data_IF_568736518602
#
_entry.id   IF_568736518602
#
_cell.length_a   1.000
_cell.length_b   1.000
_cell.length_c   1.000
_cell.angle_alpha   90.00
_cell.angle_beta   90.00
_cell.angle_gamma   90.00
#
_symmetry.space_group_name_H-M   'P 1'
#
loop_
_entity.id
_entity.type
_entity.pdbx_description
1 polymer ?
#
# COMPACT_ATOMS: atom_id res chain seq x y z
N UNK A 1 6.86 9.50 31.70
CA UNK A 1 7.17 9.98 33.05
C UNK A 1 6.09 10.00 33.55
N UNK A 2 6.64 9.17 34.67
CA UNK A 2 5.26 8.53 35.89
C UNK A 2 6.19 9.55 37.06
N UNK A 3 5.22 10.58 37.98
CA UNK A 3 5.41 10.73 38.79
C UNK A 3 4.50 10.36 39.97
N UNK A 4 5.89 9.66 40.79
CA UNK A 4 5.42 8.81 42.17
C UNK A 4 5.26 9.79 43.24
N UNK A 5 4.08 10.26 43.57
CA UNK A 5 4.27 11.33 45.46
C UNK A 5 4.00 10.28 46.20
N UNK A 6 5.02 10.65 47.07
CA UNK A 6 5.22 9.90 48.55
C UNK A 6 4.71 11.01 49.49
N UNK A 7 3.95 10.88 50.58
CA UNK A 7 4.11 11.40 51.64
C UNK A 7 4.48 11.49 52.83
N UNK A 8 5.44 11.56 53.13
CA UNK A 8 6.21 11.78 54.71
C UNK A 8 5.51 12.56 55.77
N UNK A 9 4.63 11.64 56.45
CA UNK A 9 3.98 12.36 57.83
C UNK A 9 5.18 12.34 58.80
N UNK A 10 5.47 13.37 59.12
CA UNK A 10 6.39 13.50 60.27
C UNK A 10 5.79 13.34 61.60
N UNK A 11 5.64 12.78 62.37
CA UNK A 11 5.25 12.42 64.09
C UNK A 11 6.20 13.09 64.71
N UNK A 12 5.59 13.89 66.04
CA UNK A 12 6.28 15.02 66.42
C UNK A 12 5.91 14.42 67.80
N UNK A 13 6.98 13.91 68.86
CA UNK A 13 6.76 13.50 69.95
C UNK A 13 6.25 14.54 71.06
N UNK A 14 5.14 14.10 71.92
CA UNK A 14 4.99 14.66 73.03
C UNK A 14 4.36 13.56 73.84
N UNK A 15 5.15 13.98 75.43
CA UNK A 15 5.03 13.00 76.35
C UNK A 15 3.76 13.31 77.42
N UNK A 16 2.76 12.53 77.68
CA UNK A 16 2.68 12.39 79.09
C UNK A 16 1.86 11.35 78.94
N UNK A 17 2.19 10.65 80.44
CA UNK A 17 1.60 8.99 80.78
C UNK A 17 0.31 8.89 81.13
N UNK A 18 -0.01 7.70 80.88
CA UNK A 18 -1.10 6.91 82.24
C UNK A 18 -2.72 6.61 81.33
N UNK A 19 -2.90 5.16 80.97
CA UNK A 19 -3.66 5.03 81.27
C UNK A 19 -4.43 3.92 80.46
N UNK A 20 -4.41 2.50 80.74
CA UNK A 20 -5.11 1.68 79.80
C UNK A 20 -6.45 1.69 79.79
N UNK A 21 -7.11 1.61 79.04
CA UNK A 21 -7.97 0.60 78.31
C UNK A 21 -7.80 -0.39 76.78
N UNK A 22 -8.02 -1.55 77.49
CA UNK A 22 -8.02 -2.26 76.03
C UNK A 22 -8.96 -2.13 75.33
N UNK A 23 -8.92 -1.79 73.78
CA UNK A 23 -9.96 -1.80 72.83
C UNK A 23 -9.10 -2.48 72.12
N UNK A 24 -9.50 -3.97 72.10
CA UNK A 24 -9.50 -4.75 70.56
C UNK A 24 -10.76 -4.37 69.52
N UNK A 25 -9.59 -3.29 69.14
CA UNK A 25 -10.02 -2.95 67.74
C UNK A 25 -10.10 -3.44 66.79
N UNK A 26 -11.59 -3.94 66.04
CA UNK A 26 -11.48 -5.11 64.94
C UNK A 26 -11.46 -4.00 64.17
N UNK A 27 -9.89 -4.23 63.24
CA UNK A 27 -10.14 -3.63 61.57
C UNK A 27 -11.05 -4.27 60.68
N UNK A 28 -11.87 -3.31 60.11
CA UNK A 28 -12.01 -3.68 58.93
C UNK A 28 -11.46 -3.74 57.79
N UNK A 29 -11.00 -5.40 57.23
CA UNK A 29 -10.06 -5.39 55.93
C UNK A 29 -11.41 -4.81 54.74
N UNK A 30 -10.36 -3.81 54.43
CA UNK A 30 -10.93 -3.03 53.38
C UNK A 30 -10.46 -3.52 51.96
N UNK A 31 -11.42 -4.51 51.47
CA UNK A 31 -10.85 -4.61 49.95
C UNK A 31 -11.17 -3.75 49.53
N UNK A 32 -10.11 -3.34 48.79
CA UNK A 32 -10.35 -2.34 47.25
C UNK A 32 -10.21 -3.18 46.43
N UNK A 33 -11.78 -3.04 45.59
CA UNK A 33 -11.81 -3.56 44.18
C UNK A 33 -11.23 -2.69 43.46
N UNK A 34 -9.86 -3.00 42.77
CA UNK A 34 -9.20 -2.02 41.83
C UNK A 34 -9.58 -2.27 40.07
N UNK A 35 -11.03 -1.81 39.86
CA UNK A 35 -11.73 -2.40 38.16
C UNK A 35 -10.50 -1.65 37.61
N UNK A 36 -9.76 -2.77 36.02
CA UNK A 36 -9.01 -2.15 35.32
C UNK A 36 -9.61 -2.11 34.01
N UNK A 37 -10.52 -0.72 33.46
CA UNK A 37 -10.81 -1.11 32.39
C UNK A 37 -10.11 -1.18 30.93
N UNK A 38 -9.89 -1.63 30.43
CA UNK A 38 -9.15 -2.14 28.81
C UNK A 38 -10.10 -1.72 27.41
N UNK A 39 -9.62 -0.57 27.12
CA UNK A 39 -10.48 0.03 25.80
C UNK A 39 -9.43 -0.73 24.61
N UNK A 40 -10.20 -1.39 23.51
CA UNK A 40 -9.27 -1.95 22.87
C UNK A 40 -9.83 -1.76 21.54
N UNK A 41 -9.76 -0.77 20.63
CA UNK A 41 -10.20 0.08 19.44
C UNK A 41 -9.41 -1.25 17.92
N UNK A 42 -10.34 -1.93 18.08
CA UNK A 42 -9.87 -2.53 16.20
C UNK A 42 -9.98 -1.82 15.14
N UNK A 43 -8.44 -1.23 14.65
CA UNK A 43 -8.62 -0.56 13.13
C UNK A 43 -8.72 -1.51 12.11
N UNK A 44 -9.81 -1.72 10.94
CA UNK A 44 -9.34 -2.06 9.74
C UNK A 44 -8.46 -1.97 9.41
N UNK A 45 -7.89 -3.16 8.56
CA UNK A 45 -6.39 -3.11 7.85
C UNK A 45 -7.38 -2.32 6.23
N UNK A 46 -6.86 -1.44 6.01
CA UNK A 46 -7.07 -1.10 4.30
C UNK A 46 -6.88 -2.41 3.39
N UNK A 47 -7.85 -2.62 2.53
CA UNK A 47 -7.79 -3.48 1.35
C UNK A 47 -7.92 -2.80 0.26
N UNK A 48 -7.67 -3.28 -0.60
CA UNK A 48 -7.42 -3.30 -2.03
C UNK A 48 -7.68 -4.08 -3.14
N UNK A 49 -8.47 -4.42 -4.10
CA UNK A 49 -8.51 -5.47 -4.94
C UNK A 49 -8.25 -4.76 -6.51
N UNK A 50 -7.49 -5.42 -7.22
CA UNK A 50 -7.22 -5.02 -8.08
C UNK A 50 -7.83 -5.82 -9.41
N UNK A 51 -8.86 -5.65 -10.20
CA UNK A 51 -9.45 -6.71 -11.31
C UNK A 51 -10.20 -7.88 -10.56
N UNK A 52 -10.61 -7.18 -9.62
CA UNK A 52 -11.32 -8.76 -8.67
C UNK A 52 -10.46 -10.11 -8.49
N UNK A 53 -8.95 -9.45 -8.43
CA UNK A 53 -8.15 -10.67 -8.62
C UNK A 53 -7.93 -11.45 -10.05
N UNK A 54 -8.86 -11.17 -10.90
CA UNK A 54 -7.95 -11.72 -12.04
C UNK A 54 -6.81 -11.45 -13.02
N UNK A 55 -6.39 -12.17 -13.62
CA UNK A 55 -5.37 -11.46 -14.56
C UNK A 55 -6.21 -10.38 -15.67
N UNK A 56 -5.17 -9.41 -15.64
CA UNK A 56 -5.69 -7.82 -16.66
C UNK A 56 -4.52 -8.85 -18.26
N UNK A 57 -5.63 -8.76 -18.97
CA UNK A 57 -4.79 -9.28 -20.27
C UNK A 57 -5.35 -7.97 -21.33
N UNK A 58 -4.37 -8.07 -22.06
CA UNK A 58 -4.19 -6.83 -23.30
C UNK A 58 -3.74 -7.64 -24.54
N UNK A 59 -4.81 -7.55 -25.04
CA UNK A 59 -4.64 -7.89 -26.71
C UNK A 59 -4.53 -7.02 -27.20
N UNK A 60 -3.16 -7.26 -28.06
CA UNK A 60 -3.00 -5.89 -29.18
C UNK A 60 -3.61 -6.67 -30.87
N UNK A 61 -4.12 -7.99 -30.84
CA UNK A 61 -4.05 -8.32 -31.86
C UNK A 61 -2.78 -8.81 -33.16
N UNK A 62 -3.34 -8.39 -34.53
CA UNK A 62 -2.35 -8.53 -35.67
C UNK A 62 -1.23 -6.95 -35.44
N UNK A 63 -0.34 -7.10 -35.46
CA UNK A 63 0.64 -5.65 -36.01
C UNK A 63 1.66 -5.64 -36.73
N UNK A 64 1.88 -4.86 -37.72
CA UNK A 64 2.62 -4.77 -38.74
C UNK A 64 4.01 -4.25 -38.00
N UNK A 65 4.73 -5.17 -37.77
CA UNK A 65 6.43 -4.77 -37.26
C UNK A 65 7.05 -3.58 -37.93
N UNK A 66 6.33 -3.06 -39.09
CA UNK A 66 7.37 -1.84 -39.73
C UNK A 66 6.64 -0.90 -39.68
N UNK A 67 5.26 -0.57 -39.11
CA UNK A 67 4.18 -0.12 -38.28
C UNK A 67 4.36 0.41 -36.44
N UNK A 68 5.27 -0.12 -36.18
CA UNK A 68 5.68 0.03 -34.61
C UNK A 68 6.87 1.03 -34.14
N UNK A 69 6.16 1.92 -33.31
CA UNK A 69 6.32 3.07 -33.54
C UNK A 69 6.23 3.99 -32.15
N UNK A 70 5.80 3.32 -31.67
CA UNK A 70 5.92 4.03 -30.46
C UNK A 70 4.52 4.58 -29.96
N UNK A 71 3.58 4.49 -31.38
CA UNK A 71 2.26 5.32 -31.05
C UNK A 71 1.51 4.25 -31.89
N UNK A 72 1.39 4.25 -32.98
CA UNK A 72 0.98 2.79 -33.07
C UNK A 72 0.39 1.57 -32.18
N UNK A 73 -0.63 1.10 -32.66
CA UNK A 73 -1.41 -0.28 -31.66
C UNK A 73 -1.43 0.34 -30.07
N UNK A 74 -1.74 1.35 -30.09
CA UNK A 74 -2.13 1.76 -28.46
C UNK A 74 -3.41 0.91 -28.04
N UNK A 75 -3.57 0.11 -26.86
CA UNK A 75 -4.59 -0.31 -26.40
C UNK A 75 -4.65 0.29 -24.63
N UNK A 76 -6.44 0.56 -24.64
CA UNK A 76 -6.74 0.90 -23.21
C UNK A 76 -6.15 -0.63 -22.27
N UNK A 77 -5.69 -0.50 -21.04
CA UNK A 77 -5.53 -1.39 -19.77
C UNK A 77 -6.61 -1.49 -19.02
N UNK A 78 -7.94 -2.37 -19.35
CA UNK A 78 -9.03 -1.93 -18.61
C UNK A 78 -8.59 -3.06 -16.90
N UNK A 79 -8.80 -2.60 -16.31
CA UNK A 79 -8.86 -3.13 -14.72
C UNK A 79 -9.65 -2.25 -13.68
N UNK A 80 -10.32 -2.97 -12.89
CA UNK A 80 -10.56 -2.13 -11.79
C UNK A 80 -10.06 -2.39 -10.43
N UNK A 81 -10.41 -0.74 -9.89
CA UNK A 81 -9.74 -0.56 -8.57
C UNK A 81 -11.12 -0.83 -7.58
N UNK A 82 -10.77 -1.73 -6.25
CA UNK A 82 -11.50 -1.24 -5.64
C UNK A 82 -11.25 -1.58 -3.71
N UNK A 83 -11.24 -0.17 -3.47
CA UNK A 83 -10.53 -0.50 -1.97
C UNK A 83 -11.57 -0.29 -0.87
N UNK A 84 -11.52 -0.88 0.72
CA UNK A 84 -12.40 -0.43 1.77
C UNK A 84 -11.42 -0.17 2.96
N UNK A 85 -11.92 0.35 3.62
CA UNK A 85 -11.18 0.23 5.07
C UNK A 85 -10.23 1.58 4.94
N UNK A 86 -10.32 2.40 3.65
CA UNK A 86 -8.95 3.65 3.48
C UNK A 86 -9.29 4.52 4.49
N UNK A 87 -7.93 4.73 5.11
CA UNK A 87 -8.03 6.09 6.30
C UNK A 87 -7.39 7.37 4.93
N UNK A 88 -6.47 7.38 3.87
CA UNK A 88 -6.23 8.44 2.95
C UNK A 88 -6.52 7.47 1.48
N UNK A 89 -6.75 8.35 0.85
CA UNK A 89 -7.16 8.53 -0.51
C UNK A 89 -5.91 8.38 -1.81
N UNK A 90 -4.71 9.33 -0.85
CA UNK A 90 -3.54 9.34 -0.97
C UNK A 90 -2.74 7.98 -1.60
N UNK A 91 -2.86 7.50 -3.60
CA UNK A 91 -2.22 6.22 -3.26
C UNK A 91 -1.19 6.35 -4.46
N UNK A 92 -0.46 5.31 -4.15
CA UNK A 92 0.35 5.08 -5.89
C UNK A 92 0.34 3.53 -5.83
N UNK A 93 0.98 3.42 -7.77
CA UNK A 93 0.56 2.51 -8.65
C UNK A 93 1.76 1.96 -9.16
N UNK A 94 1.84 0.66 -9.27
CA UNK A 94 3.55 0.41 -9.82
C UNK A 94 3.51 -0.52 -11.44
N UNK A 95 3.73 -0.57 -12.25
CA UNK A 95 3.74 -1.98 -13.46
C UNK A 95 5.27 -2.16 -13.37
N UNK A 96 5.51 -3.18 -12.67
CA UNK A 96 6.68 -4.17 -12.12
C UNK A 96 6.86 -5.36 -12.94
N UNK A 97 7.67 -5.06 -13.89
CA UNK A 97 8.20 -6.25 -14.59
C UNK A 97 9.75 -6.15 -15.18
N UNK A 98 10.38 -7.00 -16.26
CA UNK A 98 11.68 -7.16 -16.79
C UNK A 98 11.86 -5.88 -18.04
N UNK A 99 12.70 -5.21 -17.48
CA UNK A 99 12.71 -4.36 -18.76
C UNK A 99 13.53 -4.83 -19.72
N UNK A 100 13.39 -4.37 -21.26
CA UNK A 100 13.88 -4.76 -22.17
C UNK A 100 15.67 -4.29 -21.92
N UNK A 101 16.16 -4.39 -22.59
CA UNK A 101 17.95 -4.00 -23.14
C UNK A 101 18.39 -2.97 -23.64
N UNK A 102 17.28 -2.75 -24.24
CA UNK A 102 17.34 -0.80 -25.01
C UNK A 102 16.77 0.23 -24.49
N UNK A 103 15.94 -0.24 -23.50
CA UNK A 103 15.40 0.64 -22.99
C UNK A 103 14.38 0.48 -21.30
N UNK A 104 15.32 0.84 -20.27
CA UNK A 104 14.98 0.61 -18.97
C UNK A 104 13.53 1.04 -18.62
N UNK A 105 12.70 1.76 -19.17
CA UNK A 105 11.00 2.38 -18.70
C UNK A 105 10.24 1.42 -19.34
N UNK A 106 11.22 0.37 -20.73
CA UNK A 106 9.93 -0.28 -21.73
C UNK A 106 10.13 -2.10 -20.86
N UNK A 107 8.93 -2.45 -20.88
CA UNK A 107 8.36 -3.74 -20.62
C UNK A 107 8.89 -5.13 -21.65
N UNK A 108 9.52 -6.17 -20.83
CA UNK A 108 10.34 -6.76 -22.23
C UNK A 108 9.44 -7.77 -22.17
N UNK A 109 9.42 -8.27 -23.67
CA UNK A 109 8.36 -9.03 -24.55
C UNK A 109 9.75 -10.63 -24.57
N UNK A 110 8.98 -11.76 -25.06
CA UNK A 110 10.00 -12.59 -25.68
C UNK A 110 10.91 -12.54 -26.97
N UNK A 111 10.30 -11.37 -27.39
CA UNK A 111 10.92 -11.25 -29.04
C UNK A 111 12.20 -9.69 -28.65
N UNK A 112 13.46 -9.98 -29.05
CA UNK A 112 14.24 -9.37 -28.73
C UNK A 112 14.25 -7.88 -29.55
N UNK A 113 14.36 -6.72 -28.92
CA UNK A 113 14.34 -5.27 -29.65
C UNK A 113 13.18 -4.84 -29.70
N UNK A 114 12.12 -5.96 -29.14
CA UNK A 114 10.68 -5.75 -29.25
C UNK A 114 10.21 -5.63 -27.44
N UNK A 115 9.64 -4.32 -27.20
CA UNK A 115 8.44 -4.47 -26.07
C UNK A 115 7.47 -3.93 -25.77
N UNK A 116 7.13 -3.21 -24.62
CA UNK A 116 5.69 -2.54 -24.49
C UNK A 116 5.94 -1.15 -23.60
N UNK A 117 5.77 -0.35 -24.05
CA UNK A 117 5.74 0.98 -23.12
C UNK A 117 4.45 1.18 -22.88
N UNK A 118 4.41 1.38 -20.79
CA UNK A 118 3.29 2.27 -20.52
C UNK A 118 3.18 3.95 -20.76
N UNK A 119 1.46 4.30 -20.70
CA UNK A 119 1.66 5.35 -20.56
C UNK A 119 0.05 5.90 -19.43
N UNK A 120 -0.04 6.51 -18.83
CA UNK A 120 -1.26 7.19 -17.86
C UNK A 120 -1.53 8.57 -17.93
N UNK A 121 -2.83 8.94 -18.43
CA UNK A 121 -3.05 10.26 -19.15
C UNK A 121 -2.04 10.89 -20.24
N UNK A 122 -1.93 10.20 -21.16
CA UNK A 122 -1.36 10.12 -22.11
C UNK A 122 0.06 10.73 -21.84
N UNK A 123 0.30 10.60 -20.67
CA UNK A 123 1.85 10.80 -20.46
C UNK A 123 2.66 9.66 -20.10
N UNK A 124 3.92 9.22 -20.57
CA UNK A 124 5.11 8.08 -20.30
C UNK A 124 5.10 7.26 -18.82
N UNK A 125 4.70 6.27 -18.60
CA UNK A 125 4.68 5.56 -17.27
C UNK A 125 5.86 4.42 -17.22
N UNK A 126 6.95 4.78 -16.84
CA UNK A 126 8.02 3.98 -16.59
C UNK A 126 7.90 2.45 -15.89
N UNK A 127 8.21 0.96 -16.52
CA UNK A 127 7.79 0.04 -15.15
C UNK A 127 8.73 0.45 -14.41
N UNK A 128 8.41 -0.20 -13.06
CA UNK A 128 9.13 -0.19 -11.75
C UNK A 128 9.02 1.15 -11.46
N UNK A 129 8.69 2.18 -11.62
CA UNK A 129 8.31 3.59 -11.51
C UNK A 129 6.57 3.56 -10.31
N UNK A 130 6.67 4.70 -9.65
CA UNK A 130 5.76 4.58 -8.51
C UNK A 130 4.74 6.06 -9.93
N UNK A 131 3.36 5.88 -10.19
CA UNK A 131 2.63 7.03 -10.13
C UNK A 131 1.30 7.00 -9.32
N UNK A 132 2.01 8.38 -8.50
CA UNK A 132 1.45 8.75 -7.63
C UNK A 132 -0.29 9.55 -8.27
N UNK A 133 -1.42 8.83 -7.14
CA UNK A 133 -3.03 9.46 -8.04
C UNK A 133 -3.74 9.71 -6.49
N UNK A 134 -4.98 10.40 -6.53
CA UNK A 134 -5.53 10.20 -5.51
C UNK A 134 -7.03 8.96 -5.85
N UNK A 135 -7.32 8.29 -5.43
CA UNK A 135 -8.25 7.25 -5.35
C UNK A 135 -9.67 8.09 -5.00
N UNK A 136 -10.63 7.71 -6.49
CA UNK A 136 -12.08 8.90 -6.17
C UNK A 136 -12.99 7.98 -5.93
N UNK A 137 -12.96 6.67 -5.33
CA UNK A 137 -13.90 5.16 -5.46
C UNK A 137 -13.74 4.33 -6.24
N UNK A 138 -14.15 3.93 -7.21
CA UNK A 138 -14.19 3.20 -8.31
C UNK A 138 -13.24 3.75 -9.36
N UNK A 139 -12.87 4.61 -9.55
CA UNK A 139 -11.59 5.41 -10.25
C UNK A 139 -10.29 4.89 -10.09
N UNK A 140 -10.03 3.90 -11.54
CA UNK A 140 -8.46 3.91 -11.25
C UNK A 140 -7.82 4.80 -12.42
N UNK A 141 -6.44 4.78 -12.34
CA UNK A 141 -5.90 5.68 -13.28
C UNK A 141 -6.09 5.20 -14.85
N UNK A 142 -6.41 5.71 -15.45
CA UNK A 142 -6.26 5.09 -17.06
C UNK A 142 -4.96 4.96 -17.43
N UNK A 143 -5.00 3.59 -18.06
CA UNK A 143 -3.68 2.97 -18.28
C UNK A 143 -3.78 2.29 -19.59
N UNK A 144 -2.57 2.61 -20.61
CA UNK A 144 -2.60 2.47 -21.89
C UNK A 144 -1.09 1.48 -22.01
N UNK A 145 -1.27 0.60 -23.37
CA UNK A 145 -0.21 -0.12 -23.46
C UNK A 145 -0.16 0.04 -24.54
N UNK A 146 1.76 0.18 -25.12
CA UNK A 146 1.63 0.46 -26.64
C UNK A 146 3.02 0.11 -26.70
N UNK A 147 3.21 -0.90 -28.36
CA UNK A 147 4.29 -1.77 -28.42
C UNK A 147 5.22 -0.62 -28.82
N UNK A 148 6.57 -0.77 -28.19
CA UNK A 148 7.67 -0.38 -28.99
C UNK A 148 8.84 -0.99 -29.61
N UNK A 149 9.81 -0.69 -30.27
CA UNK A 149 10.90 -1.30 -30.69
C UNK A 149 12.42 -0.53 -30.49
N UNK A 150 13.03 -1.59 -30.19
CA UNK A 150 14.30 -0.69 -30.54
C UNK A 150 14.44 -0.08 -32.12
N UNK A 151 15.33 1.51 -32.02
CA UNK A 151 15.28 2.46 -33.15
C UNK A 151 16.24 1.69 -34.35
N UNK A 152 15.86 1.53 -35.36
CA UNK A 152 16.35 0.80 -36.61
C UNK A 152 16.30 -0.84 -36.51
N UNK A 153 15.51 -1.25 -35.71
CA UNK A 153 15.24 -2.55 -35.46
C UNK A 153 14.43 -3.37 -36.57
N UNK A 154 14.86 -4.60 -37.57
CA UNK A 154 14.21 -5.20 -37.89
C UNK A 154 13.13 -6.49 -37.08
N UNK A 155 12.28 -6.42 -36.94
CA UNK A 155 11.50 -7.79 -35.77
C UNK A 155 11.22 -8.54 -35.94
N UNK A 156 11.24 -9.88 -36.29
CA UNK A 156 10.84 -11.62 -36.72
C UNK A 156 9.23 -11.19 -36.79
N UNK A 157 8.59 -11.68 -37.54
CA UNK A 157 7.18 -11.94 -37.29
C UNK A 157 6.89 -13.35 -35.97
N UNK A 158 5.97 -13.28 -35.88
CA UNK A 158 5.47 -14.53 -34.74
C UNK A 158 4.52 -14.06 -33.83
N UNK A 159 3.94 -14.49 -32.42
CA UNK A 159 3.99 -14.11 -31.36
C UNK A 159 4.63 -13.47 -30.57
N UNK A 160 4.26 -12.62 -29.75
CA UNK A 160 4.47 -12.29 -28.88
C UNK A 160 4.02 -12.13 -27.32
N UNK A 161 5.09 -12.23 -26.52
CA UNK A 161 4.04 -12.36 -24.87
C UNK A 161 4.84 -11.61 -23.81
N UNK A 162 4.03 -10.88 -23.14
CA UNK A 162 5.01 -10.26 -21.73
C UNK A 162 4.20 -9.99 -20.63
N UNK A 163 4.86 -10.00 -19.45
CA UNK A 163 4.30 -10.38 -18.54
C UNK A 163 4.70 -9.15 -17.70
N UNK A 164 4.00 -8.57 -16.34
CA UNK A 164 3.94 -8.05 -15.60
C UNK A 164 3.09 -7.64 -14.60
N UNK A 165 3.30 -7.14 -13.33
CA UNK A 165 2.59 -7.03 -11.29
C UNK A 165 2.09 -6.19 -11.79
N UNK A 166 0.89 -5.59 -11.66
CA UNK A 166 0.58 -4.55 -11.34
C UNK A 166 0.51 -4.16 -9.60
N UNK A 167 1.21 -3.22 -9.10
CA UNK A 167 1.05 -3.09 -7.83
C UNK A 167 0.96 -1.97 -7.34
N UNK A 168 -0.03 -1.59 -6.10
CA UNK A 168 -0.26 -0.37 -5.20
C UNK A 168 -0.30 -0.06 -3.88
N UNK A 169 0.18 0.84 -3.37
CA UNK A 169 0.24 1.06 -1.99
C UNK A 169 -0.67 2.74 -1.76
N UNK A 170 -0.08 3.00 -0.22
CA UNK A 170 -0.62 3.85 0.19
C UNK A 170 0.21 4.89 0.18
N UNK A 171 0.15 5.99 -0.01
CA UNK A 171 1.63 7.48 0.20
C UNK A 171 1.50 7.36 2.04
#
# INVERSE_FOLDING_TARGET
MAHIFNPAGSCSLWRNAAMCLLCVGMSPLANAATTVTVSVTVLETPSCVINDNKTIEVDFGEILTVKVDGNNYKKSVDYTLKCSGIKSNAMQMKIQGGATAFDASVLRTNISDFGVAFRSDGKPLPINSWLKFTYSGSQAPPLEAVPVKRANAKLPGGDFTAGATLLLAYQ
#
